data_IF_262347350505
#
_entry.id   IF_262347350505
#
_cell.length_a   1.000
_cell.length_b   1.000
_cell.length_c   1.000
_cell.angle_alpha   90.00
_cell.angle_beta   90.00
_cell.angle_gamma   90.00
#
_symmetry.space_group_name_H-M   'P 1'
#
loop_
_entity.id
_entity.type
_entity.pdbx_description
1 polymer ?
#
# COMPACT_ATOMS: atom_id res chain seq x y z
N UNK A 1 -11.70 -19.36 1.26
CA UNK A 1 -10.82 -18.61 0.53
C UNK A 1 -9.74 -19.65 0.36
N UNK A 2 -8.72 -19.09 -0.85
CA UNK A 2 -8.00 -20.17 -1.55
C UNK A 2 -6.62 -20.10 -0.22
N UNK A 3 -5.96 -21.13 -0.11
CA UNK A 3 -5.03 -21.10 0.83
C UNK A 3 -3.51 -20.33 1.10
N UNK A 4 -3.23 -20.47 -0.65
CA UNK A 4 -2.20 -19.67 -0.83
C UNK A 4 -2.34 -17.85 -0.79
N UNK A 5 -3.49 -17.06 -0.29
CA UNK A 5 -3.70 -16.60 -0.39
C UNK A 5 -3.35 -15.90 1.09
N UNK A 6 -3.81 -16.80 2.26
CA UNK A 6 -4.13 -16.51 3.46
C UNK A 6 -2.62 -16.88 4.04
N UNK A 7 -1.74 -17.94 3.51
CA UNK A 7 0.01 -17.50 3.41
C UNK A 7 0.47 -16.10 3.18
N UNK A 8 0.51 -15.66 2.31
CA UNK A 8 1.16 -14.37 1.81
C UNK A 8 0.34 -13.58 2.90
N UNK A 9 -0.99 -13.59 3.14
CA UNK A 9 -1.53 -12.22 4.29
C UNK A 9 -0.57 -12.36 5.40
N UNK A 10 -0.61 -13.64 6.05
CA UNK A 10 0.30 -14.34 7.42
C UNK A 10 1.58 -13.73 6.60
N UNK A 11 2.38 -13.92 5.81
CA UNK A 11 3.32 -13.07 6.26
C UNK A 11 3.83 -11.63 5.96
N UNK A 12 3.05 -11.11 5.59
CA UNK A 12 2.58 -9.34 5.53
C UNK A 12 2.40 -9.51 6.91
N UNK A 13 1.53 -9.56 7.23
CA UNK A 13 1.14 -9.32 8.95
C UNK A 13 2.60 -9.50 10.24
N UNK A 14 2.90 -10.84 9.60
CA UNK A 14 3.82 -11.50 10.48
C UNK A 14 5.42 -10.07 10.84
N UNK A 15 5.42 -9.69 9.46
CA UNK A 15 6.72 -8.75 9.06
C UNK A 15 6.43 -7.28 9.18
N UNK A 16 5.10 -6.69 8.87
CA UNK A 16 4.79 -5.48 9.02
C UNK A 16 4.00 -5.05 10.43
N UNK A 17 3.44 -5.86 10.89
CA UNK A 17 2.14 -6.13 11.78
C UNK A 17 0.74 -5.31 10.82
N UNK A 18 -0.12 -4.62 11.89
CA UNK A 18 -1.41 -4.55 11.72
C UNK A 18 -1.28 -3.53 10.43
N UNK A 19 -0.53 -2.96 10.01
CA UNK A 19 -0.75 -1.86 9.16
C UNK A 19 0.23 -2.81 7.55
N UNK A 20 -1.04 -3.74 7.21
CA UNK A 20 -0.26 -4.08 5.72
C UNK A 20 -0.25 -3.04 4.65
N UNK A 21 -1.68 -2.43 4.39
CA UNK A 21 -2.34 -1.18 3.86
C UNK A 21 -2.18 0.27 4.34
N UNK A 22 -1.24 1.05 3.64
CA UNK A 22 -1.51 2.73 4.55
C UNK A 22 -2.35 3.48 3.01
N UNK A 23 -2.90 4.33 3.65
CA UNK A 23 -3.19 5.20 2.29
C UNK A 23 -1.89 6.54 2.44
N UNK A 24 -1.69 7.29 1.27
CA UNK A 24 -1.15 7.85 0.69
C UNK A 24 -1.59 9.35 0.78
N UNK A 25 -1.05 9.95 1.73
CA UNK A 25 -1.57 11.69 2.20
C UNK A 25 -0.60 12.57 1.18
N UNK A 26 -0.93 13.77 0.36
CA UNK A 26 0.13 14.73 0.01
C UNK A 26 1.68 13.80 -1.24
N UNK A 27 1.40 12.68 -1.45
CA UNK A 27 2.16 11.53 -2.07
C UNK A 27 3.12 11.04 -1.03
N UNK A 28 2.81 11.51 0.15
CA UNK A 28 3.78 10.02 1.57
C UNK A 28 2.58 9.48 1.79
N UNK A 29 4.16 7.79 1.77
CA UNK A 29 3.67 6.88 2.35
C UNK A 29 3.30 7.34 4.10
N UNK A 30 2.02 6.49 4.29
CA UNK A 30 1.34 6.83 5.82
C UNK A 30 1.76 5.81 6.87
N UNK A 31 2.25 4.83 6.29
CA UNK A 31 3.48 3.87 7.12
C UNK A 31 5.11 4.02 7.13
N UNK A 32 5.56 4.81 6.64
CA UNK A 32 6.93 5.31 6.94
C UNK A 32 7.31 6.50 6.94
N UNK A 33 6.53 7.30 6.32
CA UNK A 33 6.41 8.93 6.18
C UNK A 33 7.22 9.29 5.23
N UNK A 34 7.79 8.67 4.36
CA UNK A 34 9.06 8.95 3.31
C UNK A 34 8.09 9.64 1.89
N UNK A 35 8.34 10.75 1.47
CA UNK A 35 8.15 11.32 0.16
C UNK A 35 7.87 10.04 -1.05
N UNK A 36 7.05 9.89 -1.80
CA UNK A 36 6.97 8.57 -3.08
C UNK A 36 7.91 9.48 -3.77
N UNK A 37 8.70 8.01 -4.96
CA UNK A 37 8.58 9.14 -6.32
C UNK A 37 7.71 9.52 -6.88
N UNK A 38 8.45 10.29 -7.75
CA UNK A 38 6.70 11.01 -8.55
C UNK A 38 6.08 9.85 -9.40
N UNK A 39 6.75 8.93 -10.27
CA UNK A 39 6.50 8.01 -10.83
C UNK A 39 5.63 6.89 -9.99
N UNK A 40 5.74 6.75 -8.69
CA UNK A 40 4.96 6.25 -7.78
C UNK A 40 3.76 6.81 -7.24
N UNK A 41 4.18 8.10 -7.16
CA UNK A 41 2.67 8.50 -6.78
C UNK A 41 1.50 8.60 -7.68
N UNK A 42 2.13 9.05 -9.39
CA UNK A 42 1.00 8.74 -10.77
C UNK A 42 0.36 7.55 -10.37
N UNK A 43 1.17 6.05 -9.96
CA UNK A 43 0.97 4.90 -10.05
C UNK A 43 -0.55 5.22 -9.51
N UNK A 44 -0.06 5.25 -8.18
CA UNK A 44 -0.98 5.00 -7.04
C UNK A 44 -2.36 5.90 -7.39
N UNK A 45 -2.30 7.10 -7.91
CA UNK A 45 -3.53 7.90 -8.67
C UNK A 45 -3.96 6.91 -9.48
N UNK A 46 -3.47 6.58 -10.49
CA UNK A 46 -4.25 5.45 -11.50
C UNK A 46 -4.64 4.14 -10.91
N UNK A 47 -5.14 4.09 -9.85
CA UNK A 47 -5.69 3.57 -9.04
C UNK A 47 -4.27 1.84 -8.82
N UNK A 48 -3.53 1.67 -9.33
CA UNK A 48 -2.41 0.81 -9.05
C UNK A 48 -2.47 0.66 -7.55
N UNK A 49 -2.26 -0.72 -6.98
CA UNK A 49 -2.18 -1.21 -5.94
C UNK A 49 -0.49 -1.34 -5.79
N UNK A 50 0.43 -0.06 -5.79
CA UNK A 50 1.67 0.43 -5.48
C UNK A 50 2.23 0.00 -4.12
N UNK A 51 3.55 -0.91 -4.19
CA UNK A 51 3.83 -1.15 -2.98
C UNK A 51 5.01 -0.06 -2.33
N UNK A 52 5.08 0.38 -1.46
CA UNK A 52 6.04 1.29 -1.18
C UNK A 52 7.47 0.79 -1.08
N UNK A 53 8.89 1.29 -2.08
CA UNK A 53 9.99 0.84 -1.96
C UNK A 53 11.14 1.07 -0.54
N UNK A 54 10.35 1.54 0.20
CA UNK A 54 11.23 1.92 1.50
C UNK A 54 10.73 0.84 2.76
N UNK A 55 9.08 0.57 2.81
CA UNK A 55 9.07 -0.04 4.04
C UNK A 55 7.92 -1.67 3.53
N UNK A 56 7.99 -1.48 2.20
CA UNK A 56 7.08 -2.57 1.52
C UNK A 56 5.90 -2.66 1.72
N UNK A 57 5.11 -1.70 1.99
CA UNK A 57 3.28 -1.22 2.54
C UNK A 57 2.70 -0.93 0.76
N UNK A 58 1.34 -1.80 1.08
CA UNK A 58 0.56 -1.36 -0.05
C UNK A 58 0.42 -0.04 -0.02
N UNK A 59 0.33 0.65 -1.10
CA UNK A 59 -0.24 1.96 -0.79
C UNK A 59 -1.81 2.51 -1.73
N UNK A 60 -2.81 2.69 -0.77
CA UNK A 60 -3.96 3.25 -1.63
C UNK A 60 -4.55 5.04 -1.38
N UNK A 61 -5.08 5.12 -2.36
CA UNK A 61 -5.36 6.67 -2.48
C UNK A 61 -6.99 6.27 -1.96
N UNK A 62 -7.40 7.68 -1.09
CA UNK A 62 -8.89 7.65 -1.05
C UNK A 62 -9.30 7.23 -2.17
N UNK A 63 -9.31 7.83 -3.60
CA UNK A 63 -10.03 7.25 -4.39
C UNK A 63 -10.70 5.92 -5.01
N UNK A 64 -9.65 4.83 -4.26
CA UNK A 64 -9.72 3.72 -4.16
C UNK A 64 -11.11 2.99 -3.31
N UNK A 65 -11.48 3.74 -2.05
CA UNK A 65 -11.87 3.19 -1.12
C UNK A 65 -13.45 3.37 -1.65
N UNK A 66 -13.84 4.45 -2.35
CA UNK A 66 -15.25 4.84 -2.60
C UNK A 66 -15.55 3.94 -4.15
N UNK A 67 -14.87 3.75 -4.53
CA UNK A 67 -15.61 2.74 -5.63
C UNK A 67 -16.87 3.58 -6.60
N UNK A 68 -16.22 4.81 -7.14
CA UNK A 68 -16.92 5.30 -8.54
C UNK A 68 -16.07 4.66 -9.20
#
# INVERSE_FOLDING_TARGET
>A
IAPNLLAQYRRAQRRLGTMAVVLVKDGVCGGCGIQLPSLLWQQVKQHALVRCESCGRILVNTDVLTGV
#
